data_IF_006702444784
#
_entry.id   IF_006702444784
#
_cell.length_a   1.000
_cell.length_b   1.000
_cell.length_c   1.000
_cell.angle_alpha   90.00
_cell.angle_beta   90.00
_cell.angle_gamma   90.00
#
_symmetry.space_group_name_H-M   'P 1'
#
loop_
_entity.id
_entity.type
_entity.pdbx_description
1 polymer ?
#
# COMPACT_ATOMS: atom_id res chain seq x y z
N UNK A 1 -6.09 -17.86 12.11
CA UNK A 1 -5.12 -16.91 12.10
C UNK A 1 -4.97 -16.85 10.64
N UNK A 2 -4.73 -18.27 9.94
CA UNK A 2 -4.07 -18.58 8.83
C UNK A 2 -4.76 -17.50 7.61
N UNK A 3 -6.01 -17.31 7.55
CA UNK A 3 -7.06 -15.99 6.45
C UNK A 3 -6.07 -14.80 7.18
N UNK A 4 -5.65 -14.36 7.87
CA UNK A 4 -5.70 -12.99 8.14
C UNK A 4 -3.78 -13.28 7.76
N UNK A 5 -2.66 -13.77 8.01
CA UNK A 5 -1.54 -14.07 7.86
C UNK A 5 -2.12 -13.85 5.83
N UNK A 6 -2.37 -14.78 5.62
CA UNK A 6 -2.53 -14.88 3.53
C UNK A 6 -3.01 -13.29 3.00
N UNK A 7 -3.60 -12.64 3.91
CA UNK A 7 -4.39 -11.36 3.26
C UNK A 7 -3.31 -10.71 3.27
N UNK A 8 -2.59 -10.49 4.64
CA UNK A 8 -1.45 -9.99 5.01
C UNK A 8 -0.40 -9.90 3.92
N UNK A 9 -0.22 -11.11 3.52
CA UNK A 9 1.01 -11.61 2.36
C UNK A 9 0.69 -11.36 1.06
N UNK A 10 -0.72 -11.42 0.94
CA UNK A 10 -1.45 -11.22 -0.61
C UNK A 10 -1.01 -9.83 -1.08
N UNK A 11 -1.58 -8.91 -0.10
CA UNK A 11 -1.54 -7.37 -0.01
C UNK A 11 -0.36 -6.57 -0.03
N UNK A 12 1.01 -7.37 1.04
CA UNK A 12 1.50 -6.94 1.04
C UNK A 12 3.28 -7.96 0.65
N UNK A 13 3.13 -8.64 -0.63
CA UNK A 13 4.41 -9.49 -0.86
C UNK A 13 5.95 -9.28 -0.18
N UNK A 14 6.27 -8.00 -0.70
CA UNK A 14 7.14 -7.54 0.03
C UNK A 14 7.29 -7.62 1.82
N UNK A 15 8.28 -8.51 2.34
CA UNK A 15 8.30 -8.86 3.94
C UNK A 15 8.38 -7.22 4.13
N UNK A 16 9.40 -6.25 3.80
CA UNK A 16 9.86 -5.17 4.03
C UNK A 16 8.36 -3.79 4.41
N UNK A 17 8.05 -4.38 3.35
CA UNK A 17 6.32 -3.49 3.46
C UNK A 17 5.03 -3.96 4.39
N UNK A 18 5.46 -5.45 4.40
CA UNK A 18 4.04 -6.21 5.05
C UNK A 18 4.47 -5.88 6.69
N UNK A 19 5.76 -5.87 7.17
CA UNK A 19 6.10 -5.22 8.61
C UNK A 19 5.78 -3.72 8.90
N UNK A 20 6.00 -2.85 8.25
CA UNK A 20 5.34 -1.68 8.19
C UNK A 20 3.74 -1.75 8.48
N UNK A 21 3.28 -2.18 7.02
CA UNK A 21 1.49 -2.28 7.38
C UNK A 21 1.16 -2.99 8.85
N UNK A 22 1.85 -3.56 9.08
CA UNK A 22 1.37 -4.21 10.84
C UNK A 22 1.56 -3.10 11.71
N UNK A 23 2.58 -2.26 11.68
CA UNK A 23 2.86 -1.31 12.50
C UNK A 23 2.11 -0.01 12.32
N UNK A 24 0.84 -0.01 11.60
CA UNK A 24 0.19 1.27 11.16
C UNK A 24 -0.95 1.55 12.53
N UNK A 25 -1.18 0.07 13.17
CA UNK A 25 -2.05 0.25 14.31
C UNK A 25 -1.37 0.77 15.86
N UNK A 26 -0.48 1.69 16.21
CA UNK A 26 0.16 2.34 16.72
C UNK A 26 0.12 3.69 17.28
N UNK A 27 -0.59 4.14 15.98
CA UNK A 27 -0.52 6.02 15.83
C UNK A 27 -1.68 6.37 15.09
N UNK A 28 -2.59 6.22 14.84
CA UNK A 28 -3.49 6.97 14.05
C UNK A 28 -4.21 7.22 14.49
N UNK A 29 -4.69 6.77 15.71
CA UNK A 29 -5.83 7.62 16.66
C UNK A 29 -5.50 8.80 17.67
N UNK A 30 -4.76 8.79 17.79
CA UNK A 30 -4.35 9.83 18.52
C UNK A 30 -3.95 11.47 18.06
N UNK A 31 -3.83 11.64 16.74
CA UNK A 31 -3.20 13.28 15.79
C UNK A 31 -3.82 13.62 14.81
N UNK A 32 -5.29 12.66 14.45
CA UNK A 32 -5.58 13.57 13.29
C UNK A 32 -4.65 14.11 11.98
N UNK A 33 -3.55 13.28 11.75
CA UNK A 33 -2.41 13.34 10.89
C UNK A 33 -2.72 12.05 10.00
N UNK A 34 -3.35 12.19 8.86
CA UNK A 34 -3.10 10.84 8.23
C UNK A 34 -1.78 10.98 7.48
N UNK A 35 -0.74 10.11 8.34
CA UNK A 35 0.44 9.72 7.63
C UNK A 35 -0.49 8.39 6.59
N UNK A 36 -0.17 8.54 5.74
CA UNK A 36 0.48 7.54 4.79
C UNK A 36 0.84 5.98 4.96
N UNK A 37 0.82 4.94 4.51
CA UNK A 37 1.65 3.74 4.85
C UNK A 37 2.74 3.56 5.90
N UNK A 38 3.70 4.73 5.29
CA UNK A 38 4.88 4.56 5.47
C UNK A 38 5.80 3.82 4.82
N UNK A 39 5.59 3.03 3.61
CA UNK A 39 5.86 2.60 2.68
C UNK A 39 5.17 3.38 1.39
N UNK A 40 6.16 3.15 0.51
CA UNK A 40 5.42 3.25 -1.17
C UNK A 40 5.45 2.40 -2.18
N UNK A 41 3.97 2.19 -2.78
CA UNK A 41 3.68 1.45 -3.37
C UNK A 41 4.91 0.93 -4.74
N UNK A 42 5.03 -0.23 -5.26
CA UNK A 42 6.24 -0.59 -6.52
C UNK A 42 5.21 -0.01 -7.78
N UNK A 43 4.34 0.39 -7.71
CA UNK A 43 3.85 0.62 -9.02
C UNK A 43 3.97 2.43 -8.91
N UNK A 44 3.93 2.93 -7.61
CA UNK A 44 3.80 4.26 -7.60
C UNK A 44 5.92 4.73 -7.77
N UNK A 45 6.44 3.74 -7.72
CA UNK A 45 8.18 4.00 -7.37
C UNK A 45 8.38 3.45 -9.43
N UNK A 46 7.89 3.10 -9.74
CA UNK A 46 7.49 2.72 -11.06
C UNK A 46 7.12 3.85 -12.27
N UNK A 47 6.09 4.44 -11.86
CA UNK A 47 5.38 5.57 -12.40
C UNK A 47 6.58 6.46 -12.48
N UNK A 48 7.17 6.69 -11.27
CA UNK A 48 8.24 8.01 -10.74
C UNK A 48 9.49 7.69 -11.85
N UNK A 49 9.92 6.43 -11.77
CA UNK A 49 11.39 5.87 -13.20
C UNK A 49 11.22 6.09 -14.61
N UNK A 50 9.39 5.62 -14.45
CA UNK A 50 9.00 5.70 -15.94
C UNK A 50 8.64 7.43 -16.27
N UNK A 51 8.56 8.47 -15.58
CA UNK A 51 8.60 9.89 -16.00
C UNK A 51 9.77 10.66 -15.57
N UNK A 52 10.58 10.05 -14.88
CA UNK A 52 11.98 10.85 -15.09
C UNK A 52 12.48 10.38 -16.04
N UNK A 53 13.10 9.03 -16.66
CA UNK A 53 13.56 8.59 -17.56
C UNK A 53 12.63 8.98 -18.70
N UNK A 54 11.40 9.33 -18.74
CA UNK A 54 10.61 9.57 -20.52
C UNK A 54 11.00 11.47 -20.08
N UNK A 55 11.13 11.86 -19.16
CA UNK A 55 12.18 13.38 -19.47
C UNK A 55 13.24 13.50 -20.06
N UNK A 56 14.01 12.32 -19.61
CA UNK A 56 15.73 12.33 -19.80
C UNK A 56 15.60 11.98 -21.18
N UNK A 57 14.56 11.18 -22.56
CA UNK A 57 14.78 10.95 -23.71
C UNK A 57 14.63 12.45 -24.58
N UNK A 58 13.81 13.34 -23.92
CA UNK A 58 13.30 14.81 -24.61
C UNK A 58 11.89 14.51 -25.13
N UNK A 59 11.33 15.92 -25.70
CA UNK A 59 10.11 15.85 -25.92
C UNK A 59 10.02 15.04 -27.35
N UNK A 60 11.06 15.19 -28.12
CA UNK A 60 11.12 14.42 -29.53
C UNK A 60 10.97 13.22 -29.45
N UNK A 61 11.07 12.26 -28.61
CA UNK A 61 10.64 10.67 -28.38
C UNK A 61 9.17 10.69 -28.28
N UNK A 62 9.07 10.13 -28.85
CA UNK A 62 7.47 9.38 -28.88
C UNK A 62 7.28 8.41 -27.74
N UNK A 63 8.18 7.79 -27.24
CA UNK A 63 8.23 6.58 -26.44
C UNK A 63 8.72 6.93 -24.90
N UNK A 64 9.53 8.66 -25.16
CA UNK A 64 9.42 8.73 -23.50
C UNK A 64 8.39 9.74 -23.24
N UNK A 65 7.54 10.87 -24.70
CA UNK A 65 6.25 11.07 -24.08
C UNK A 65 5.35 10.01 -23.38
N UNK A 66 5.43 8.56 -24.27
CA UNK A 66 4.38 7.17 -23.87
C UNK A 66 5.21 6.78 -21.99
N UNK A 67 5.66 7.16 -21.75
CA UNK A 67 6.25 6.83 -20.88
C UNK A 67 6.32 8.29 -19.65
N UNK A 68 6.08 9.25 -19.48
CA UNK A 68 5.71 10.32 -19.19
C UNK A 68 4.15 9.65 -18.35
N UNK A 69 3.28 9.54 -19.61
CA UNK A 69 1.91 9.53 -19.74
C UNK A 69 1.51 7.80 -18.81
N UNK A 70 2.27 7.23 -19.47
CA UNK A 70 1.93 5.74 -18.59
C UNK A 70 2.75 5.45 -17.21
N UNK A 71 3.31 6.52 -17.36
CA UNK A 71 4.30 6.56 -15.38
C UNK A 71 3.10 7.45 -14.69
N UNK A 72 2.59 8.48 -14.93
CA UNK A 72 1.05 9.12 -14.55
C UNK A 72 0.07 8.07 -14.08
N UNK A 73 -0.68 7.56 -14.82
CA UNK A 73 -1.28 5.84 -14.37
C UNK A 73 -0.90 4.87 -13.66
N UNK A 74 0.41 4.46 -13.48
CA UNK A 74 1.13 4.30 -12.60
C UNK A 74 1.02 4.91 -11.24
N UNK A 75 1.50 5.99 -11.28
CA UNK A 75 1.32 7.29 -9.65
C UNK A 75 -0.18 6.43 -9.78
N UNK A 76 -1.24 6.87 -10.07
CA UNK A 76 -2.52 6.75 -9.76
C UNK A 76 -2.95 5.15 -9.22
N UNK A 77 -2.28 3.87 -9.98
CA UNK A 77 -2.75 2.50 -10.01
C UNK A 77 -2.01 2.52 -8.66
N UNK A 78 -1.01 3.24 -7.95
CA UNK A 78 -0.36 3.45 -6.57
C UNK A 78 -1.11 3.58 -5.47
N UNK A 79 -1.83 4.72 -5.60
CA UNK A 79 -3.04 5.67 -4.92
C UNK A 79 -4.24 4.68 -4.89
N UNK A 80 -4.48 3.87 -5.21
CA UNK A 80 -5.61 3.18 -5.61
C UNK A 80 -5.20 1.95 -5.02
N UNK A 81 -4.12 1.27 -4.88
CA UNK A 81 -3.25 0.03 -4.17
C UNK A 81 -2.95 0.36 -2.48
N UNK A 82 -2.69 1.73 -2.20
CA UNK A 82 -2.86 2.70 -1.09
C UNK A 82 -4.04 2.61 -0.25
N UNK A 83 -5.28 2.74 -0.93
CA UNK A 83 -6.15 2.55 -0.70
C UNK A 83 -6.86 1.06 -0.14
N UNK A 84 -6.80 -0.10 -0.85
CA UNK A 84 -6.85 -1.02 -0.92
C UNK A 84 -6.43 -1.67 0.41
N UNK A 85 -4.71 -1.72 0.92
CA UNK A 85 -4.17 -1.83 1.54
C UNK A 85 -4.93 -1.17 2.95
N UNK A 86 -5.62 0.23 3.10
CA UNK A 86 -6.12 0.78 3.89
C UNK A 86 -7.41 -0.09 4.23
N UNK A 87 -8.15 -0.24 3.35
CA UNK A 87 -9.78 -0.64 3.69
C UNK A 87 -9.74 -1.95 4.16
N UNK A 88 -8.96 -2.71 3.32
CA UNK A 88 -8.65 -4.03 3.84
C UNK A 88 -7.99 -4.81 5.21
N UNK A 89 -7.18 -3.45 5.93
CA UNK A 89 -6.87 -3.31 7.14
C UNK A 89 -7.74 -2.92 8.45
N UNK A 90 -8.51 -1.69 7.99
CA UNK A 90 -9.39 -1.52 8.81
C UNK A 90 -10.94 -2.17 9.16
N UNK A 91 -11.52 -2.53 7.66
CA UNK A 91 -12.67 -3.70 7.72
C UNK A 91 -12.42 -5.10 7.47
N UNK A 92 -11.16 -5.53 7.92
CA UNK A 92 -11.11 -7.15 7.68
C UNK A 92 -9.91 -7.50 8.68
N UNK A 93 -8.66 -7.19 8.58
CA UNK A 93 -7.83 -7.54 9.24
C UNK A 93 -8.03 -7.02 11.40
N UNK A 94 -8.02 -5.53 11.19
CA UNK A 94 -8.20 -5.51 12.28
C UNK A 94 -9.40 -6.10 13.33
N UNK A 95 -10.85 -6.29 12.78
CA UNK A 95 -11.91 -6.53 13.39
C UNK A 95 -11.61 -8.01 13.24
N UNK A 96 -10.64 -8.71 12.86
CA UNK A 96 -10.35 -10.48 12.82
C UNK A 96 -9.33 -10.49 14.01
N UNK A 97 -8.28 -9.50 14.16
CA UNK A 97 -7.28 -9.78 15.15
C UNK A 97 -8.06 -8.99 16.53
N UNK A 98 -9.19 -8.28 16.68
CA UNK A 98 -10.15 -8.02 18.03
C UNK A 98 -10.70 -9.38 17.94
N UNK A 99 -11.21 -10.13 17.41
CA UNK A 99 -11.82 -11.48 17.71
C UNK A 99 -11.19 -12.12 18.69
N UNK A 100 -10.25 -12.24 17.54
CA UNK A 100 -8.91 -13.26 18.13
C UNK A 100 -8.48 -13.06 19.15
N UNK A 101 -8.39 -11.90 19.93
CA UNK A 101 -7.08 -11.22 21.02
C UNK A 101 -8.27 -11.07 22.16
N UNK A 102 -9.18 -10.89 22.29
CA UNK A 102 -10.45 -10.96 22.82
C UNK A 102 -11.43 -11.83 22.48
N UNK A 103 -12.51 -11.56 22.38
CA UNK A 103 -13.74 -12.80 22.14
C UNK A 103 -13.71 -13.93 22.41
N UNK A 104 -12.67 -14.33 21.23
CA UNK A 104 -12.32 -16.06 21.37
C UNK A 104 -11.52 -16.65 22.74
N UNK A 105 -10.89 -15.37 23.29
CA UNK A 105 -9.93 -15.84 24.26
C UNK A 105 -10.88 -15.88 25.86
N UNK A 106 -11.61 -14.74 25.65
CA UNK A 106 -13.06 -15.07 26.95
C UNK A 106 -13.96 -16.53 27.04
N UNK A 107 -13.62 -16.53 25.61
CA UNK A 107 -14.73 -18.16 25.89
C UNK A 107 -13.91 -19.48 26.24
N UNK A 108 -12.78 -19.72 25.76
CA UNK A 108 -11.74 -20.56 25.76
C UNK A 108 -11.80 -20.76 27.54
#
# INVERSE_FOLDING_TARGET
MDIMTKTTEYLQPNPASRAKMTMINSMSKMRGQEKGLGYIQTETVLGESMQKFGRELGEESNFGLALIDAGESMRELGEVKDALDMEVKQNFLDPLQTLHDKDLKEIA
#
